data_IF_831493580733
#
_entry.id   IF_831493580733
#
_cell.length_a   1.000
_cell.length_b   1.000
_cell.length_c   1.000
_cell.angle_alpha   90.00
_cell.angle_beta   90.00
_cell.angle_gamma   90.00
#
_symmetry.space_group_name_H-M   'P 1'
#
loop_
_entity.id
_entity.type
_entity.pdbx_description
1 polymer ?
#
# COMPACT_ATOMS: atom_id res chain seq x y z
N UNK A 1 3.58 23.02 -3.45
CA UNK A 1 3.47 22.69 -1.91
C UNK A 1 5.03 22.81 -0.95
N UNK A 2 6.16 22.79 -1.56
CA UNK A 2 7.50 22.79 -1.31
C UNK A 2 8.25 24.42 -1.20
N UNK A 3 7.26 25.38 -1.64
CA UNK A 3 7.92 26.82 -1.72
C UNK A 3 8.98 26.87 -2.66
N UNK A 4 9.39 26.43 -3.30
CA UNK A 4 10.41 26.58 -4.34
C UNK A 4 10.34 26.77 -6.05
N UNK A 5 10.66 27.50 -6.51
CA UNK A 5 10.40 27.16 -7.96
C UNK A 5 10.59 26.35 -8.72
N UNK A 6 10.23 26.79 -9.90
CA UNK A 6 9.82 25.63 -11.14
C UNK A 6 10.98 25.37 -11.45
N UNK A 7 12.35 25.70 -11.68
CA UNK A 7 13.68 25.46 -11.58
C UNK A 7 14.39 24.34 -10.77
N UNK A 8 14.12 24.79 -9.18
CA UNK A 8 14.61 23.73 -8.42
C UNK A 8 13.79 23.05 -8.22
N UNK A 9 12.48 22.96 -8.29
CA UNK A 9 11.81 21.22 -8.33
C UNK A 9 12.18 20.51 -9.74
N UNK A 10 12.47 21.33 -10.44
CA UNK A 10 12.60 20.50 -11.44
C UNK A 10 13.98 19.52 -11.26
N UNK A 11 15.20 20.20 -10.97
CA UNK A 11 16.25 20.44 -10.81
C UNK A 11 16.31 19.11 -9.28
N UNK A 12 15.53 19.40 -8.28
CA UNK A 12 15.14 18.54 -7.36
C UNK A 12 14.76 17.19 -7.78
N UNK A 13 13.88 16.70 -8.87
CA UNK A 13 13.34 15.22 -9.42
C UNK A 13 14.56 14.63 -10.63
N UNK A 14 15.18 15.44 -10.78
CA UNK A 14 16.23 15.13 -11.45
C UNK A 14 17.48 14.30 -10.94
N UNK A 15 17.88 14.87 -9.30
CA UNK A 15 18.69 14.34 -8.37
C UNK A 15 18.14 13.16 -7.80
N UNK A 16 16.87 13.54 -7.72
CA UNK A 16 16.07 11.93 -6.81
C UNK A 16 16.15 10.63 -7.86
N UNK A 17 16.10 10.83 -8.96
CA UNK A 17 16.11 10.24 -10.02
C UNK A 17 17.63 9.64 -10.42
N UNK A 18 18.29 10.14 -10.55
CA UNK A 18 19.85 10.18 -10.34
C UNK A 18 20.07 9.12 -9.33
N UNK A 19 19.88 9.55 -7.76
CA UNK A 19 20.07 8.64 -6.87
C UNK A 19 19.15 7.05 -6.67
N UNK A 20 18.10 7.47 -7.11
CA UNK A 20 17.40 6.01 -7.67
C UNK A 20 16.69 6.11 -8.96
N UNK A 21 17.68 5.35 -9.60
CA UNK A 21 17.64 5.16 -10.61
C UNK A 21 16.57 3.90 -11.36
N UNK A 22 16.07 2.93 -10.35
CA UNK A 22 14.72 1.88 -10.29
C UNK A 22 13.91 2.51 -10.13
N UNK A 23 13.67 4.07 -9.70
CA UNK A 23 12.45 4.23 -9.05
C UNK A 23 11.66 4.79 -11.09
N UNK A 24 12.53 5.57 -11.74
CA UNK A 24 12.61 5.90 -13.03
C UNK A 24 12.20 4.40 -13.99
N UNK A 25 13.17 3.77 -13.89
CA UNK A 25 12.50 2.45 -14.51
C UNK A 25 11.83 1.60 -14.22
N UNK A 26 10.92 1.68 -13.54
CA UNK A 26 9.57 0.94 -12.58
C UNK A 26 8.52 2.04 -13.48
N UNK A 27 8.42 3.76 -12.94
CA UNK A 27 7.64 4.53 -13.60
C UNK A 27 7.43 3.33 -15.19
N UNK A 28 8.75 4.38 -16.23
CA UNK A 28 8.65 4.22 -17.52
C UNK A 28 8.17 2.74 -17.86
N UNK A 29 8.36 2.11 -17.40
CA UNK A 29 7.78 0.47 -17.66
C UNK A 29 6.39 0.20 -17.48
N UNK A 30 6.07 0.46 -16.21
CA UNK A 30 4.19 0.72 -15.85
C UNK A 30 3.62 1.24 -17.00
N UNK A 31 4.14 3.13 -17.41
CA UNK A 31 3.63 3.31 -18.31
C UNK A 31 3.84 2.84 -20.19
N UNK A 32 4.88 2.27 -19.92
CA UNK A 32 4.80 1.71 -21.17
C UNK A 32 3.84 0.62 -21.54
N UNK A 33 4.01 -0.56 -20.25
CA UNK A 33 3.00 -1.88 -20.60
C UNK A 33 1.54 -1.34 -20.25
N UNK A 34 0.87 -0.11 -19.71
CA UNK A 34 -0.03 0.41 -19.68
C UNK A 34 -0.93 0.82 -20.86
N UNK A 35 0.23 1.45 -22.01
CA UNK A 35 0.15 1.95 -22.74
C UNK A 35 -0.45 0.88 -24.19
N UNK A 36 0.40 -0.04 -24.02
CA UNK A 36 0.38 -1.27 -24.72
C UNK A 36 -1.30 -1.92 -24.25
N UNK A 37 -1.69 -2.29 -23.14
CA UNK A 37 -2.65 -2.73 -22.73
C UNK A 37 -3.45 -2.33 -22.52
N UNK A 38 -3.75 -1.05 -22.21
CA UNK A 38 -4.68 -0.28 -21.50
C UNK A 38 -5.10 -0.26 -20.35
N UNK A 39 -4.30 -1.42 -19.13
CA UNK A 39 -4.50 -1.21 -17.96
C UNK A 39 -3.64 -1.33 -17.37
N UNK A 40 -3.48 -1.66 -16.03
CA UNK A 40 -2.44 -1.84 -15.17
C UNK A 40 -2.86 -2.97 -13.88
N UNK A 41 -1.80 -3.75 -13.88
CA UNK A 41 -2.05 -4.71 -12.61
C UNK A 41 -1.34 -4.36 -11.60
N UNK A 42 -2.13 -5.15 -10.20
CA UNK A 42 -1.09 -4.76 -8.92
C UNK A 42 -0.58 -6.40 -9.07
N UNK A 43 0.43 -6.50 -8.02
CA UNK A 43 1.30 -7.64 -7.46
C UNK A 43 0.32 -8.76 -7.35
N UNK A 44 -0.97 -8.66 -6.72
CA UNK A 44 -1.75 -9.58 -7.04
C UNK A 44 -2.97 -9.82 -8.28
N UNK A 45 -1.85 -9.61 -9.41
CA UNK A 45 -2.95 -9.35 -10.53
C UNK A 45 -4.11 -8.40 -10.99
N UNK A 46 -4.64 -7.69 -9.64
CA UNK A 46 -5.74 -7.00 -9.93
C UNK A 46 -5.51 -6.08 -10.64
N UNK A 47 -6.46 -5.87 -11.77
CA UNK A 47 -6.46 -4.63 -13.29
C UNK A 47 -7.18 -3.66 -12.53
N UNK A 48 -6.28 -2.65 -13.09
CA UNK A 48 -7.66 -1.10 -13.61
C UNK A 48 -7.02 -0.80 -14.94
N UNK A 49 -8.01 -0.41 -15.79
CA UNK A 49 -7.91 -0.01 -17.03
C UNK A 49 -7.64 1.77 -16.75
N UNK A 50 -6.46 2.16 -17.99
CA UNK A 50 -6.20 3.40 -18.02
C UNK A 50 -6.36 3.91 -19.28
N UNK A 51 -7.38 4.33 -19.42
CA UNK A 51 -7.92 4.81 -21.06
C UNK A 51 -7.52 6.08 -21.67
N UNK A 52 -6.84 6.83 -19.74
CA UNK A 52 -6.70 8.67 -20.54
C UNK A 52 -4.85 7.98 -21.54
N UNK A 53 -4.33 7.33 -21.36
CA UNK A 53 -2.93 6.94 -22.03
C UNK A 53 -3.46 7.18 -23.57
N UNK A 54 -4.29 6.89 -24.06
CA UNK A 54 -4.69 6.90 -25.35
C UNK A 54 -5.08 8.19 -25.90
N UNK A 55 -5.04 9.38 -25.23
CA UNK A 55 -5.87 10.79 -25.59
C UNK A 55 -5.08 11.18 -26.38
N UNK A 56 -5.04 12.33 -27.33
CA UNK A 56 -4.15 13.08 -27.74
C UNK A 56 -4.22 14.40 -27.48
N UNK A 57 -4.72 14.54 -25.85
CA UNK A 57 -4.61 15.57 -24.88
C UNK A 57 -3.62 15.42 -24.13
N UNK A 58 -2.59 16.26 -23.88
CA UNK A 58 -1.04 16.07 -23.10
C UNK A 58 -1.99 16.07 -21.50
N UNK A 59 -2.85 16.76 -21.36
CA UNK A 59 -2.95 17.23 -19.70
C UNK A 59 -3.73 15.71 -19.41
N UNK A 60 -4.58 14.86 -19.90
CA UNK A 60 -4.99 13.79 -20.02
C UNK A 60 -4.58 12.72 -19.83
N UNK A 61 -3.39 12.33 -21.27
CA UNK A 61 -2.49 11.53 -21.00
C UNK A 61 -1.52 11.85 -19.65
N UNK A 62 -0.61 12.83 -19.47
CA UNK A 62 -0.14 12.59 -17.82
C UNK A 62 -1.04 12.83 -16.94
N UNK A 63 -1.91 12.86 -16.79
CA UNK A 63 -3.23 12.26 -15.87
C UNK A 63 -3.25 10.09 -15.65
N UNK A 64 -3.42 10.04 -16.93
CA UNK A 64 -3.22 8.41 -17.11
C UNK A 64 -1.63 8.09 -16.76
N UNK A 65 -0.66 8.74 -16.91
CA UNK A 65 0.56 8.11 -16.31
C UNK A 65 0.74 8.20 -14.95
N UNK A 66 -0.08 9.03 -14.26
CA UNK A 66 -0.06 9.49 -12.80
C UNK A 66 -0.80 8.45 -12.28
N UNK A 67 -2.21 7.74 -13.29
CA UNK A 67 -2.56 6.70 -12.42
C UNK A 67 -2.26 5.35 -12.62
N UNK A 68 -1.59 4.97 -13.51
CA UNK A 68 -1.07 3.88 -14.21
C UNK A 68 -0.15 3.64 -12.68
N UNK A 69 1.01 4.34 -12.44
CA UNK A 69 1.86 4.17 -11.44
C UNK A 69 1.40 4.20 -9.85
N UNK A 70 0.49 5.33 -10.11
CA UNK A 70 -0.25 4.96 -8.71
C UNK A 70 -0.94 3.74 -8.18
N UNK A 71 -1.16 3.16 -9.12
CA UNK A 71 -2.65 2.11 -9.16
C UNK A 71 -1.72 0.69 -9.05
N UNK A 72 -0.69 0.61 -9.56
CA UNK A 72 0.01 -0.51 -9.40
C UNK A 72 0.64 -0.22 -7.51
N UNK A 73 0.99 0.49 -6.93
CA UNK A 73 1.32 0.92 -5.62
C UNK A 73 0.34 0.72 -5.07
N UNK A 74 -0.74 1.57 -4.88
CA UNK A 74 -1.75 1.82 -4.25
C UNK A 74 -2.72 0.22 -3.92
N UNK A 75 -3.14 0.11 -5.45
CA UNK A 75 -3.72 -1.17 -5.22
C UNK A 75 -2.98 -3.12 -4.39
N UNK A 76 -1.66 -2.52 -5.02
CA UNK A 76 -1.03 -3.83 -4.21
C UNK A 76 -0.92 -3.22 -2.42
N UNK A 77 -0.73 -2.21 -1.99
CA UNK A 77 -1.03 -2.25 -0.89
C UNK A 77 -2.49 -2.44 -0.12
N UNK A 78 -3.65 -2.14 -1.37
CA UNK A 78 -4.59 -2.58 -1.12
C UNK A 78 -5.01 -4.48 -0.80
N UNK A 79 -4.35 -4.62 -1.44
CA UNK A 79 -4.25 -6.29 -1.69
C UNK A 79 -3.61 -6.82 -0.51
N UNK A 80 -2.67 -6.46 -0.11
CA UNK A 80 -1.74 -7.11 1.09
C UNK A 80 -2.58 -6.86 2.06
N UNK A 81 -3.25 -5.68 2.50
CA UNK A 81 -3.91 -5.35 3.75
C UNK A 81 -5.29 -6.26 3.05
N UNK A 82 -5.90 -6.94 2.53
CA UNK A 82 -7.18 -7.45 2.77
C UNK A 82 -6.56 -8.99 3.01
N UNK A 83 -5.29 -9.56 2.43
CA UNK A 83 -4.71 -10.87 3.37
C UNK A 83 -4.41 -10.80 4.33
N UNK A 84 -3.90 -9.23 5.18
CA UNK A 84 -3.55 -9.98 6.47
C UNK A 84 -4.76 -9.86 6.97
N UNK A 85 -5.98 -8.77 6.89
CA UNK A 85 -7.31 -9.15 7.48
C UNK A 85 -7.74 -10.15 7.75
N UNK A 86 -7.78 -11.03 6.46
CA UNK A 86 -8.56 -12.60 6.21
C UNK A 86 -7.33 -13.21 7.19
N UNK A 87 -5.99 -13.17 7.02
CA UNK A 87 -4.94 -14.29 7.98
C UNK A 87 -5.27 -13.47 9.49
N UNK A 88 -5.52 -12.43 10.08
CA UNK A 88 -6.12 -11.92 11.35
C UNK A 88 -7.42 -12.68 11.74
N UNK A 89 -8.61 -12.45 11.09
CA UNK A 89 -9.81 -12.78 10.98
C UNK A 89 -9.34 -14.79 11.18
N UNK A 90 -8.76 -15.02 10.94
CA UNK A 90 -8.10 -16.63 10.57
C UNK A 90 -8.26 -16.91 12.06
N UNK A 91 -7.18 -16.31 12.46
CA UNK A 91 -6.25 -17.29 13.44
C UNK A 91 -7.02 -16.74 14.86
N UNK A 92 -7.66 -15.25 14.57
CA UNK A 92 -8.00 -15.26 15.57
C UNK A 92 -9.79 -16.64 16.25
N UNK A 93 -10.37 -16.66 15.16
CA UNK A 93 -11.06 -17.79 15.45
C UNK A 93 -10.49 -19.32 15.76
N UNK A 94 -9.06 -19.84 14.91
CA UNK A 94 -8.65 -20.74 15.42
C UNK A 94 -8.13 -20.69 16.69
N UNK A 95 -7.46 -19.72 17.30
CA UNK A 95 -7.14 -19.46 18.71
C UNK A 95 -8.39 -19.11 19.66
N UNK A 96 -9.65 -19.54 19.14
CA UNK A 96 -10.93 -19.20 19.95
C UNK A 96 -10.63 -17.43 20.59
N UNK A 97 -10.04 -16.89 20.18
CA UNK A 97 -10.14 -15.51 21.21
C UNK A 97 -11.22 -14.81 20.77
N UNK A 98 -11.43 -14.17 22.32
CA UNK A 98 -12.59 -13.13 22.36
C UNK A 98 -12.35 -11.88 21.35
N UNK A 99 -10.92 -11.30 21.20
CA UNK A 99 -10.62 -10.48 20.10
C UNK A 99 -11.27 -10.26 19.18
N UNK A 100 -11.57 -9.19 18.65
CA UNK A 100 -12.32 -8.98 17.08
C UNK A 100 -11.72 -7.52 16.55
N UNK A 101 -11.56 -8.01 14.74
CA UNK A 101 -11.54 -6.94 14.35
C UNK A 101 -12.32 -6.06 13.88
N UNK A 102 -12.03 -4.83 14.37
CA UNK A 102 -13.15 -3.90 14.40
C UNK A 102 -13.23 -2.80 13.06
N UNK A 103 -12.02 -2.37 13.13
CA UNK A 103 -11.66 -0.98 11.63
C UNK A 103 -10.71 -1.90 10.76
N UNK A 104 -10.93 -1.29 9.96
CA UNK A 104 -9.64 -0.63 8.84
C UNK A 104 -9.77 0.43 8.39
N UNK A 105 -8.05 0.93 8.23
CA UNK A 105 -8.35 2.59 7.92
C UNK A 105 -6.71 2.47 6.83
N UNK A 106 -6.58 2.80 5.87
CA UNK A 106 -5.78 2.88 5.09
C UNK A 106 -4.58 1.26 5.20
N UNK A 107 -3.89 1.54 5.96
CA UNK A 107 -2.35 0.85 6.21
C UNK A 107 -3.25 -0.18 7.85
N UNK A 108 -4.08 0.25 8.42
CA UNK A 108 -3.94 0.38 9.66
C UNK A 108 -5.39 -0.72 9.75
N UNK A 109 -4.90 -1.82 10.98
CA UNK A 109 -5.86 -2.49 11.48
C UNK A 109 -6.36 -2.38 13.22
N UNK A 110 -7.35 -2.37 13.61
CA UNK A 110 -8.00 -2.08 14.93
C UNK A 110 -8.88 -2.99 15.35
N UNK A 111 -8.07 -3.68 16.62
CA UNK A 111 -8.92 -4.68 16.87
C UNK A 111 -9.03 -4.65 18.31
N UNK A 112 -10.21 -4.49 18.87
CA UNK A 112 -10.79 -4.76 20.41
C UNK A 112 -10.22 -5.82 20.78
N UNK A 113 -9.86 -6.36 21.85
CA UNK A 113 -9.29 -7.76 22.69
C UNK A 113 -9.62 -7.72 24.52
N UNK A 114 -9.77 -8.10 24.98
CA UNK A 114 -10.01 -8.36 26.53
C UNK A 114 -8.37 -8.37 27.37
N UNK A 115 -8.19 -7.27 28.15
CA UNK A 115 -7.19 -7.18 28.50
C UNK A 115 -5.90 -8.29 28.57
N UNK A 116 -6.50 -9.36 29.10
CA UNK A 116 -5.67 -10.62 29.41
C UNK A 116 -5.17 -11.14 28.06
N UNK A 117 -5.95 -11.01 26.45
CA UNK A 117 -5.45 -11.50 25.33
C UNK A 117 -4.59 -10.90 24.75
N UNK A 118 -4.74 -8.98 25.25
CA UNK A 118 -3.43 -8.33 24.51
C UNK A 118 -2.20 -8.80 23.98
N UNK A 119 -1.16 -9.45 24.50
CA UNK A 119 -0.17 -9.67 24.66
C UNK A 119 -0.15 -10.62 23.09
N UNK A 120 -1.17 -11.52 23.42
CA UNK A 120 -1.16 -12.80 21.98
C UNK A 120 -2.07 -12.12 21.02
N UNK A 121 -2.85 -10.98 20.77
CA UNK A 121 -3.43 -10.59 19.75
C UNK A 121 -1.98 -9.30 19.37
N UNK A 122 -1.38 -8.82 19.92
CA UNK A 122 -0.12 -8.05 19.37
C UNK A 122 0.67 -9.15 18.48
N UNK A 123 0.58 -10.28 19.19
CA UNK A 123 2.07 -11.01 18.56
C UNK A 123 1.41 -11.47 17.57
N UNK A 124 0.14 -11.78 17.15
CA UNK A 124 -0.63 -12.50 15.83
C UNK A 124 -0.98 -11.51 15.10
N UNK A 125 -1.16 -10.34 15.53
CA UNK A 125 -1.48 -8.92 14.19
C UNK A 125 0.12 -8.68 13.65
N UNK A 126 1.18 -8.74 14.79
CA UNK A 126 2.27 -8.66 13.83
C UNK A 126 3.14 -9.85 12.49
N UNK A 127 2.63 -11.12 13.01
CA UNK A 127 2.93 -12.14 12.31
C UNK A 127 2.23 -12.14 11.28
N UNK A 128 0.91 -11.59 11.41
CA UNK A 128 -0.26 -12.20 10.48
C UNK A 128 -0.22 -11.02 9.07
N UNK A 129 0.35 -9.65 9.45
CA UNK A 129 0.15 -8.22 8.96
C UNK A 129 1.60 -8.87 7.81
N UNK A 130 2.92 -8.91 8.85
CA UNK A 130 4.07 -9.50 7.90
C UNK A 130 3.94 -10.56 6.90
N UNK A 131 3.61 -11.53 7.61
CA UNK A 131 3.60 -12.13 6.56
C UNK A 131 2.35 -12.49 5.51
N UNK A 132 1.58 -11.32 5.41
CA UNK A 132 0.52 -11.26 4.18
C UNK A 132 1.12 -11.05 2.94
N UNK A 133 2.09 -10.90 2.55
CA UNK A 133 2.96 -11.20 1.04
C UNK A 133 4.79 -11.59 1.39
N UNK A 134 4.91 -12.25 0.88
CA UNK A 134 6.02 -12.47 0.96
C UNK A 134 7.29 -11.29 -0.30
N UNK A 135 8.50 -10.29 0.66
CA UNK A 135 8.81 -9.70 -0.15
C UNK A 135 10.10 -8.97 0.55
N UNK A 136 10.88 -8.92 -0.53
CA UNK A 136 12.33 -7.56 0.04
C UNK A 136 12.36 -7.00 0.51
N UNK A 137 12.51 -6.05 0.71
CA UNK A 137 12.81 -6.05 2.37
C UNK A 137 11.43 -6.26 3.19
N UNK A 138 11.46 -7.54 4.21
CA UNK A 138 10.04 -7.70 4.53
C UNK A 138 9.32 -6.44 4.94
N UNK A 139 7.72 -6.58 4.89
CA UNK A 139 7.19 -5.83 5.86
C UNK A 139 7.44 -5.85 7.36
N UNK A 140 7.41 -4.43 7.78
CA UNK A 140 7.13 -3.91 9.01
C UNK A 140 5.85 -3.80 9.68
N UNK A 141 5.37 -3.86 10.71
CA UNK A 141 4.29 -4.01 11.26
C UNK A 141 5.00 -3.31 12.99
N UNK A 142 4.39 -1.80 13.34
CA UNK A 142 4.16 -1.65 14.19
C UNK A 142 2.89 -1.91 15.02
N UNK A 143 2.70 -2.38 16.26
CA UNK A 143 1.83 -2.22 16.93
C UNK A 143 1.82 -1.98 18.29
N UNK A 144 0.79 -0.67 18.80
CA UNK A 144 0.87 -0.17 19.84
C UNK A 144 -0.95 -1.05 20.39
N UNK A 145 -1.24 -0.63 22.01
CA UNK A 145 -2.45 -0.98 22.17
C UNK A 145 -2.53 0.24 23.55
N UNK A 146 -4.08 0.47 23.91
CA UNK A 146 -4.54 1.76 24.93
C UNK A 146 -5.56 1.22 25.09
N UNK A 147 -6.45 2.14 26.20
CA UNK A 147 -7.92 2.17 26.25
C UNK A 147 -8.79 2.59 25.42
N UNK A 148 -8.24 3.36 24.38
CA UNK A 148 -9.02 4.06 23.21
C UNK A 148 -7.45 3.74 21.83
N UNK A 149 -8.94 4.65 20.63
CA UNK A 149 -7.27 4.61 19.31
C UNK A 149 -6.41 5.42 19.84
N UNK A 150 -6.40 6.51 20.33
CA UNK A 150 -5.43 7.53 20.26
C UNK A 150 -4.36 6.85 21.08
N UNK A 151 -4.56 6.12 22.03
CA UNK A 151 -3.37 5.77 23.38
C UNK A 151 -3.08 4.50 22.68
N UNK A 152 -3.43 4.11 22.00
CA UNK A 152 -2.91 2.85 21.21
C UNK A 152 -2.13 3.37 19.37
N UNK A 153 -2.32 3.73 19.47
CA UNK A 153 -0.76 4.72 18.29
C UNK A 153 0.59 5.09 19.05
#
# INVERSE_FOLDING_TARGET
QVGMSVEEARDFIEAYFARYPKVREFRDKVIAQATQDGYVTTLFGRRRPVTELKSSNYRLRSLGERLAVNSVLQGTAADVIKVAMLEVQRRLEEGGMAARLVLQVHDELVVEAPEAEVDAVKTLLRDAMRGAYEMEPVLEVEVGAGADWRAAK
#
